data_IF_511520871560
#
_entry.id   IF_511520871560
#
_cell.length_a   1.000
_cell.length_b   1.000
_cell.length_c   1.000
_cell.angle_alpha   90.00
_cell.angle_beta   90.00
_cell.angle_gamma   90.00
#
_symmetry.space_group_name_H-M   'P 1'
#
loop_
_entity.id
_entity.type
_entity.pdbx_description
1 polymer ?
#
# COMPACT_ATOMS: atom_id res chain seq x y z
N UNK A 1 12.82 -55.90 -24.93
CA UNK A 1 12.83 -54.63 -24.22
C UNK A 1 12.77 -53.29 -24.87
N UNK A 2 11.39 -52.77 -25.11
CA UNK A 2 11.51 -51.33 -25.58
C UNK A 2 10.22 -50.96 -25.66
N UNK A 3 9.16 -52.38 -25.18
CA UNK A 3 7.68 -51.43 -24.90
C UNK A 3 7.34 -50.86 -23.57
N UNK A 4 7.90 -50.54 -22.59
CA UNK A 4 8.24 -50.61 -21.28
C UNK A 4 8.69 -49.33 -21.08
N UNK A 5 8.70 -47.99 -22.20
CA UNK A 5 9.36 -46.52 -21.65
C UNK A 5 7.91 -46.35 -22.55
N UNK A 6 7.16 -46.38 -23.05
CA UNK A 6 6.15 -45.41 -23.67
C UNK A 6 4.89 -45.63 -23.10
N UNK A 7 4.71 -46.17 -22.34
CA UNK A 7 3.32 -46.28 -21.07
C UNK A 7 3.46 -45.49 -19.95
N UNK A 8 4.95 -45.60 -19.34
CA UNK A 8 5.56 -44.86 -18.47
C UNK A 8 5.26 -42.89 -18.64
N UNK A 9 5.90 -42.55 -20.00
CA UNK A 9 6.07 -41.05 -20.52
C UNK A 9 4.35 -40.63 -20.82
N UNK A 10 3.56 -41.83 -21.45
CA UNK A 10 2.40 -41.32 -21.63
C UNK A 10 1.65 -40.86 -19.94
N UNK A 11 1.56 -41.91 -19.37
CA UNK A 11 1.20 -41.47 -17.96
C UNK A 11 1.85 -39.71 -17.56
N UNK A 12 2.79 -39.79 -17.80
CA UNK A 12 3.71 -38.75 -17.35
C UNK A 12 2.80 -37.32 -17.96
N UNK A 13 2.78 -37.59 -19.11
CA UNK A 13 2.45 -36.44 -19.86
C UNK A 13 0.55 -36.35 -19.75
N UNK A 14 0.23 -37.32 -19.49
CA UNK A 14 -1.30 -37.23 -18.64
C UNK A 14 -1.38 -36.47 -17.71
N UNK A 15 -0.52 -36.75 -16.61
CA UNK A 15 -0.48 -36.08 -15.25
C UNK A 15 -0.36 -34.80 -15.35
N UNK A 16 0.93 -34.29 -16.39
CA UNK A 16 1.31 -32.96 -16.47
C UNK A 16 0.04 -31.93 -16.88
N UNK A 17 -0.43 -32.55 -18.22
CA UNK A 17 -2.12 -32.45 -18.83
C UNK A 17 -3.32 -31.98 -17.87
N UNK A 18 -3.38 -32.66 -16.92
CA UNK A 18 -4.12 -32.63 -15.74
C UNK A 18 -3.61 -31.51 -14.89
N UNK A 19 -2.69 -31.86 -14.53
CA UNK A 19 -2.61 -30.21 -13.60
C UNK A 19 -2.48 -28.61 -13.94
N UNK A 20 -1.87 -28.50 -15.45
CA UNK A 20 -2.41 -27.88 -15.86
C UNK A 20 -3.82 -27.25 -16.37
N UNK A 21 -5.13 -28.32 -16.50
CA UNK A 21 -6.13 -27.89 -17.03
C UNK A 21 -6.56 -27.62 -15.29
N UNK A 22 -5.86 -27.89 -14.23
CA UNK A 22 -6.07 -27.54 -13.01
C UNK A 22 -6.38 -25.82 -12.52
N UNK A 23 -4.94 -25.82 -12.84
CA UNK A 23 -4.86 -24.15 -12.82
C UNK A 23 -5.33 -23.60 -13.71
N UNK A 24 -5.78 -23.92 -15.13
CA UNK A 24 -6.57 -22.68 -16.26
C UNK A 24 -8.23 -22.80 -15.15
N UNK A 25 -8.80 -23.39 -14.09
CA UNK A 25 -9.88 -23.93 -13.52
C UNK A 25 -9.92 -22.78 -12.68
N UNK A 26 -8.76 -22.76 -11.60
CA UNK A 26 -8.38 -21.99 -10.87
C UNK A 26 -8.39 -20.50 -11.33
N UNK A 27 -7.43 -20.54 -11.88
CA UNK A 27 -7.53 -18.71 -12.71
C UNK A 27 -8.77 -18.36 -13.41
N UNK A 28 -9.28 -19.26 -13.59
CA UNK A 28 -10.88 -18.29 -14.25
C UNK A 28 -12.01 -18.44 -12.87
N UNK A 29 -11.90 -18.81 -11.72
CA UNK A 29 -12.72 -18.42 -10.66
C UNK A 29 -12.31 -17.23 -9.78
N UNK A 30 -10.90 -16.81 -9.96
CA UNK A 30 -9.92 -15.50 -9.42
C UNK A 30 -10.41 -14.08 -10.38
N UNK A 31 -11.06 -14.93 -11.45
CA UNK A 31 -11.05 -13.42 -11.58
C UNK A 31 -12.87 -13.46 -11.74
N UNK A 32 -13.77 -13.91 -11.36
CA UNK A 32 -15.30 -13.98 -10.63
C UNK A 32 -14.86 -13.10 -9.61
N UNK A 33 -14.22 -12.71 -8.56
CA UNK A 33 -14.34 -12.60 -7.50
C UNK A 33 -13.99 -10.67 -7.34
N UNK A 34 -13.64 -10.53 -8.36
CA UNK A 34 -13.25 -8.62 -8.73
C UNK A 34 -14.26 -7.99 -8.85
N UNK A 35 -15.27 -8.36 -9.70
CA UNK A 35 -16.58 -7.17 -10.50
C UNK A 35 -17.43 -6.63 -9.43
N UNK A 36 -17.56 -7.09 -8.02
CA UNK A 36 -18.13 -6.73 -6.98
C UNK A 36 -18.16 -5.65 -6.20
N UNK A 37 -17.63 -3.95 -6.28
CA UNK A 37 -17.43 -2.82 -6.11
C UNK A 37 -17.63 -2.03 -6.91
N UNK A 38 -19.08 -1.38 -7.94
CA UNK A 38 -19.14 -0.76 -8.03
C UNK A 38 -20.76 -0.21 -7.96
N UNK A 39 -20.78 0.53 -6.12
CA UNK A 39 -21.91 0.59 -5.74
C UNK A 39 -22.34 2.01 -6.72
N UNK A 40 -23.48 1.89 -7.44
CA UNK A 40 -25.04 2.97 -7.31
C UNK A 40 -24.75 4.29 -6.34
N UNK A 41 -24.78 5.09 -7.77
CA UNK A 41 -25.54 6.81 -7.43
C UNK A 41 -26.48 6.80 -8.14
N UNK A 42 -27.69 7.05 -7.61
CA UNK A 42 -28.62 7.65 -8.35
C UNK A 42 -28.20 8.70 -9.60
N UNK A 43 -28.58 8.71 -10.79
CA UNK A 43 -28.25 10.32 -11.17
C UNK A 43 -30.01 10.42 -11.48
N UNK A 44 -30.38 11.48 -10.66
CA UNK A 44 -31.85 12.29 -11.63
C UNK A 44 -31.41 13.18 -12.67
N UNK A 45 -31.63 12.74 -13.64
CA UNK A 45 -31.54 13.57 -15.08
C UNK A 45 -33.16 13.97 -15.62
N UNK A 46 -32.95 15.05 -14.83
CA UNK A 46 -34.74 16.34 -15.52
C UNK A 46 -33.99 16.79 -17.21
N UNK A 47 -34.87 16.38 -17.75
CA UNK A 47 -34.69 16.71 -19.22
C UNK A 47 -35.48 18.11 -19.24
N UNK A 48 -34.67 18.75 -20.15
CA UNK A 48 -35.14 20.09 -20.93
C UNK A 48 -34.41 20.74 -22.06
N UNK A 49 -34.97 21.02 -23.30
CA UNK A 49 -34.62 21.35 -24.38
C UNK A 49 -33.95 22.51 -24.83
N UNK A 50 -33.24 22.21 -26.14
CA UNK A 50 -32.72 23.19 -27.07
C UNK A 50 -33.62 24.60 -27.25
N UNK A 51 -32.98 25.44 -27.06
CA UNK A 51 -32.37 26.14 -28.25
C UNK A 51 -32.10 28.32 -28.16
N UNK A 52 -31.24 28.70 -28.03
CA UNK A 52 -31.09 30.06 -29.23
C UNK A 52 -31.18 31.20 -28.58
N UNK A 53 -30.06 31.86 -28.73
CA UNK A 53 -29.94 33.64 -28.97
C UNK A 53 -29.65 34.53 -28.34
N UNK A 54 -28.91 35.06 -27.68
CA UNK A 54 -28.67 37.16 -27.78
C UNK A 54 -29.04 37.39 -26.14
N UNK A 55 -27.72 37.86 -25.76
CA UNK A 55 -27.14 39.19 -26.31
C UNK A 55 -26.09 39.86 -24.76
N UNK A 56 -24.85 40.17 -25.68
CA UNK A 56 -24.25 40.42 -24.53
C UNK A 56 -24.41 41.44 -23.23
N UNK A 57 -24.08 41.08 -21.70
CA UNK A 57 -23.79 42.00 -20.89
C UNK A 57 -22.28 41.58 -20.01
N UNK A 58 -21.91 42.66 -19.33
CA UNK A 58 -21.10 42.37 -18.54
C UNK A 58 -20.99 41.13 -17.15
N UNK A 59 -19.05 41.51 -17.79
CA UNK A 59 -18.12 40.61 -16.97
C UNK A 59 -18.95 40.51 -15.48
N UNK A 60 -18.98 39.38 -14.47
CA UNK A 60 -18.90 39.60 -12.84
C UNK A 60 -18.32 39.45 -12.52
N UNK A 61 -17.61 40.29 -11.70
CA UNK A 61 -16.45 40.34 -10.61
C UNK A 61 -16.50 39.33 -9.80
N UNK A 62 -15.45 38.65 -10.43
CA UNK A 62 -15.59 37.66 -9.73
C UNK A 62 -14.94 37.98 -7.85
N UNK A 63 -15.73 37.90 -7.44
CA UNK A 63 -15.06 38.00 -6.12
C UNK A 63 -14.23 36.55 -5.37
N UNK A 64 -13.11 37.21 -5.04
CA UNK A 64 -11.96 36.81 -4.92
C UNK A 64 -12.64 35.94 -3.32
N UNK A 65 -13.37 34.98 -3.17
CA UNK A 65 -13.35 34.21 -2.29
C UNK A 65 -12.11 34.04 -1.26
N UNK A 66 -11.43 34.85 -0.28
CA UNK A 66 -10.89 34.85 0.55
C UNK A 66 -10.97 33.33 1.32
N UNK A 67 -9.62 32.47 0.61
CA UNK A 67 -9.27 31.27 0.96
C UNK A 67 -8.90 31.84 2.51
N UNK A 68 -9.70 31.61 3.45
CA UNK A 68 -9.53 31.33 5.00
C UNK A 68 -7.74 30.48 4.82
N UNK A 69 -6.52 30.80 4.71
CA UNK A 69 -5.72 30.25 5.26
C UNK A 69 -5.47 28.97 6.07
N UNK A 70 -5.96 27.63 5.77
CA UNK A 70 -6.09 26.32 6.18
C UNK A 70 -5.01 26.34 7.31
N UNK A 71 -5.06 26.00 8.31
CA UNK A 71 -3.91 25.72 9.75
C UNK A 71 -3.17 25.43 9.30
N UNK A 72 -1.99 25.86 9.26
CA UNK A 72 -0.88 24.52 9.15
C UNK A 72 -0.47 23.11 9.49
N UNK A 73 -0.78 21.94 8.88
CA UNK A 73 -1.20 20.85 9.17
C UNK A 73 0.05 20.44 9.98
N UNK A 74 -0.49 19.59 11.00
CA UNK A 74 1.14 18.61 11.78
C UNK A 74 0.35 17.35 12.18
N UNK A 75 0.51 16.50 12.48
CA UNK A 75 0.12 15.23 13.00
C UNK A 75 0.33 14.93 13.95
N UNK A 76 -0.81 13.99 14.57
CA UNK A 76 -1.52 13.99 15.83
C UNK A 76 -0.62 12.78 16.11
N UNK A 77 0.48 13.04 16.97
CA UNK A 77 1.00 11.20 17.79
C UNK A 77 0.05 10.74 18.91
N UNK A 78 0.43 9.57 18.50
CA UNK A 78 -0.05 8.49 19.37
C UNK A 78 0.19 8.79 21.03
N UNK A 79 -1.02 8.34 21.66
CA UNK A 79 -1.31 8.42 22.75
C UNK A 79 -2.46 7.42 23.18
N UNK A 80 -2.07 6.84 24.17
CA UNK A 80 -3.32 5.56 24.40
C UNK A 80 -4.96 6.11 25.14
N UNK A 81 -4.62 7.33 25.89
CA UNK A 81 -6.22 8.24 25.77
C UNK A 81 -6.58 8.49 24.84
N UNK A 82 -5.78 9.05 23.82
CA UNK A 82 -6.65 9.92 22.46
C UNK A 82 -7.78 8.83 21.48
N UNK A 83 -9.02 8.93 21.59
CA UNK A 83 -9.82 8.34 20.48
C UNK A 83 -9.56 7.90 19.26
N UNK A 84 -9.56 6.81 18.29
CA UNK A 84 -8.68 6.77 17.47
C UNK A 84 -9.50 7.42 15.73
N UNK A 85 -10.51 7.73 15.89
CA UNK A 85 -11.01 8.68 15.28
C UNK A 85 -10.00 10.02 15.05
N UNK A 86 -9.57 10.22 15.88
CA UNK A 86 -8.80 11.63 16.28
C UNK A 86 -7.75 11.72 15.03
N UNK A 87 -7.30 10.06 14.95
CA UNK A 87 -6.06 9.87 13.48
C UNK A 87 -6.32 9.70 12.81
N UNK A 88 -7.87 10.05 12.13
CA UNK A 88 -8.55 9.68 10.93
C UNK A 88 -7.86 11.29 10.24
N UNK A 89 -7.14 12.46 11.03
CA UNK A 89 -6.70 13.03 9.79
C UNK A 89 -5.39 12.99 9.68
N UNK A 90 -4.45 11.90 10.13
CA UNK A 90 -3.29 11.48 10.16
C UNK A 90 -3.03 10.59 8.70
N UNK A 91 -3.72 11.20 7.62
CA UNK A 91 -3.80 10.92 6.14
C UNK A 91 -2.17 11.11 5.57
N UNK A 92 -1.73 9.76 5.43
CA UNK A 92 -0.25 9.54 4.67
C UNK A 92 0.16 10.34 3.83
N UNK A 93 -0.79 11.00 2.87
CA UNK A 93 0.02 12.36 1.79
C UNK A 93 -0.03 13.22 2.87
N UNK A 94 -0.80 13.84 3.69
CA UNK A 94 -0.45 14.94 4.41
C UNK A 94 1.04 15.01 5.05
N UNK A 95 0.87 13.76 5.86
CA UNK A 95 1.90 13.32 6.60
C UNK A 95 3.40 13.54 6.07
N UNK A 96 3.35 12.66 4.75
CA UNK A 96 4.71 12.76 4.05
C UNK A 96 5.07 14.37 3.39
N UNK A 97 4.28 14.92 3.01
CA UNK A 97 4.61 16.70 3.02
C UNK A 97 4.65 17.30 4.04
N UNK A 98 4.08 17.41 5.01
CA UNK A 98 4.62 17.69 6.31
C UNK A 98 6.17 17.65 6.58
N UNK A 99 6.38 16.03 6.36
CA UNK A 99 7.41 15.35 6.85
C UNK A 99 8.83 16.06 5.81
N UNK A 100 8.63 16.11 4.63
CA UNK A 100 9.09 16.91 3.54
C UNK A 100 9.53 18.16 3.92
N UNK A 101 8.62 19.10 4.69
CA UNK A 101 8.24 20.24 4.92
C UNK A 101 9.42 20.48 5.62
N UNK A 102 9.58 19.64 6.68
CA UNK A 102 10.42 19.92 7.83
C UNK A 102 11.77 19.66 7.83
N UNK A 103 12.08 18.42 6.62
CA UNK A 103 13.41 18.45 6.27
C UNK A 103 13.81 19.71 5.71
N UNK A 104 12.99 19.94 4.27
CA UNK A 104 13.25 20.59 3.30
C UNK A 104 13.53 22.05 4.08
N UNK A 105 12.72 22.58 4.96
CA UNK A 105 13.34 23.69 6.26
C UNK A 105 14.70 23.87 6.61
N UNK A 106 15.10 23.02 6.77
CA UNK A 106 16.53 22.79 7.10
C UNK A 106 17.70 23.63 6.78
N UNK A 107 18.33 24.92 6.58
CA UNK A 107 19.24 25.85 5.59
C UNK A 107 20.59 24.48 5.23
N UNK A 108 20.92 24.99 4.25
CA UNK A 108 22.24 24.71 3.66
C UNK A 108 22.61 23.13 3.42
N UNK A 109 21.20 23.03 2.51
CA UNK A 109 21.25 21.54 1.68
C UNK A 109 22.35 21.00 0.76
N UNK A 110 22.72 19.89 0.94
CA UNK A 110 24.41 19.79 0.86
C UNK A 110 23.72 19.30 -0.58
N UNK A 111 25.10 19.60 -1.00
CA UNK A 111 25.17 19.37 -3.14
C UNK A 111 26.54 18.82 -3.03
N UNK A 112 27.05 18.27 -4.36
CA UNK A 112 27.92 17.75 -5.16
C UNK A 112 29.38 18.44 -4.43
N UNK A 113 29.08 19.70 -4.15
CA UNK A 113 30.57 20.25 -3.62
C UNK A 113 30.23 20.69 -2.25
N UNK A 114 28.98 20.45 -1.33
CA UNK A 114 29.78 20.08 -0.17
C UNK A 114 30.56 19.12 0.48
N UNK A 115 31.31 19.61 1.76
CA UNK A 115 32.40 19.00 2.13
C UNK A 115 31.75 18.00 3.47
N UNK A 116 32.38 17.14 3.68
CA UNK A 116 32.14 15.65 4.77
C UNK A 116 31.41 16.67 5.91
N UNK A 117 32.46 17.47 6.20
CA UNK A 117 31.52 18.36 7.56
C UNK A 117 30.06 18.94 7.43
N UNK A 118 29.95 19.70 6.44
CA UNK A 118 28.72 20.43 5.82
C UNK A 118 27.56 19.25 5.73
N UNK A 119 27.71 18.46 5.28
CA UNK A 119 27.17 17.52 5.73
C UNK A 119 26.96 16.69 6.21
N UNK A 120 27.94 16.50 7.22
CA UNK A 120 27.82 16.07 8.95
C UNK A 120 26.62 16.91 9.48
N UNK A 121 27.16 18.21 9.66
CA UNK A 121 25.92 19.18 10.28
C UNK A 121 24.41 19.42 9.73
N UNK A 122 24.45 19.39 8.24
CA UNK A 122 22.55 18.94 8.14
C UNK A 122 22.65 17.81 8.35
N UNK A 123 23.10 16.78 8.25
CA UNK A 123 22.39 15.56 8.89
C UNK A 123 22.31 15.52 10.73
N UNK A 124 22.79 16.35 11.26
CA UNK A 124 22.46 16.49 12.90
C UNK A 124 21.43 17.76 12.66
N UNK A 125 21.35 18.44 11.93
CA UNK A 125 20.21 19.63 12.22
C UNK A 125 18.90 19.22 11.60
N UNK A 126 18.94 17.90 10.97
CA UNK A 126 17.93 17.34 10.37
C UNK A 126 17.96 16.27 11.54
N UNK A 127 18.50 15.72 12.45
CA UNK A 127 18.28 15.11 13.46
C UNK A 127 17.80 15.73 14.79
N UNK A 128 18.33 17.05 14.63
CA UNK A 128 17.50 17.52 15.62
C UNK A 128 16.10 18.03 15.85
N UNK A 129 15.71 18.20 14.32
CA UNK A 129 14.68 18.53 14.04
C UNK A 129 13.61 17.35 14.03
N UNK A 130 13.95 16.06 14.05
CA UNK A 130 13.06 14.97 13.80
C UNK A 130 13.05 14.47 15.34
N UNK A 131 13.79 14.53 15.88
CA UNK A 131 14.14 14.27 17.21
C UNK A 131 12.64 14.52 18.30
N UNK A 132 11.63 15.78 17.65
CA UNK A 132 10.32 15.81 18.52
C UNK A 132 9.33 15.67 17.88
N UNK A 133 9.74 14.05 16.92
CA UNK A 133 8.60 13.84 16.03
C UNK A 133 8.23 13.22 16.68
N UNK A 134 7.02 12.36 17.63
CA UNK A 134 6.30 11.20 18.02
C UNK A 134 6.41 9.99 17.25
N UNK A 135 5.44 9.21 18.03
CA UNK A 135 5.05 8.17 17.22
C UNK A 135 4.05 8.98 15.86
N UNK A 136 3.74 8.18 14.98
CA UNK A 136 2.58 8.66 14.23
C UNK A 136 1.51 7.65 13.84
N UNK A 137 0.24 7.49 14.43
CA UNK A 137 -0.28 6.12 13.97
C UNK A 137 -0.90 7.04 12.79
N UNK A 138 -1.56 5.58 11.70
CA UNK A 138 -1.95 5.85 10.11
C UNK A 138 -3.11 4.87 10.22
N UNK A 139 -4.22 4.97 9.91
CA UNK A 139 -5.13 4.03 9.64
C UNK A 139 -5.21 3.57 8.17
N UNK A 140 -4.99 2.20 7.96
CA UNK A 140 -5.31 1.98 6.49
C UNK A 140 -6.15 1.04 6.51
N UNK A 141 -6.69 0.30 5.77
CA UNK A 141 -6.87 -0.32 5.06
C UNK A 141 -6.93 -1.91 5.02
N UNK A 142 -6.97 -3.13 5.59
CA UNK A 142 -6.61 -4.03 5.96
C UNK A 142 -7.60 -5.50 5.47
N UNK A 143 -7.34 -6.48 4.64
CA UNK A 143 -7.84 -7.52 4.28
C UNK A 143 -8.60 -8.17 5.47
N UNK A 144 -10.00 -8.52 5.45
CA UNK A 144 -10.87 -8.90 6.60
C UNK A 144 -11.67 -10.10 5.94
N UNK A 145 -11.46 -11.30 6.86
CA UNK A 145 -12.68 -12.67 6.31
C UNK A 145 -13.11 -13.23 7.85
N UNK A 146 -14.22 -13.05 7.57
CA UNK A 146 -15.14 -14.06 8.65
C UNK A 146 -15.06 -15.29 8.35
N UNK A 147 -15.48 -15.98 9.13
CA UNK A 147 -15.11 -17.47 9.46
C UNK A 147 -16.72 -17.81 9.98
N UNK A 148 -17.50 -18.47 9.76
CA UNK A 148 -18.64 -18.43 10.29
C UNK A 148 -18.99 -19.51 11.16
N UNK A 149 -17.48 -20.68 10.63
CA UNK A 149 -18.05 -22.24 12.00
C UNK A 149 -17.26 -21.59 13.04
N UNK A 150 -16.01 -20.99 12.54
CA UNK A 150 -15.09 -20.66 14.13
C UNK A 150 -15.49 -19.65 14.52
N UNK A 151 -16.32 -18.50 14.31
CA UNK A 151 -16.88 -17.38 14.80
C UNK A 151 -15.89 -16.44 14.96
N UNK A 152 -15.09 -16.21 14.19
CA UNK A 152 -14.08 -15.47 13.83
C UNK A 152 -13.66 -14.54 13.19
N UNK A 153 -13.23 -13.40 13.37
CA UNK A 153 -12.45 -12.76 11.77
C UNK A 153 -10.94 -13.06 11.65
N UNK A 154 -10.79 -13.35 10.43
CA UNK A 154 -9.28 -13.65 10.17
C UNK A 154 -8.88 -11.51 9.58
N UNK A 155 -8.11 -11.48 10.14
CA UNK A 155 -7.87 -10.35 9.33
C UNK A 155 -6.25 -9.62 9.57
N UNK A 156 -5.99 -9.87 8.14
CA UNK A 156 -4.47 -9.66 7.14
C UNK A 156 -4.66 -8.84 6.35
N UNK A 157 -2.66 -8.26 6.38
CA UNK A 157 -2.33 -7.32 5.61
C UNK A 157 -0.68 -8.19 5.48
N UNK A 158 -0.07 -7.81 4.05
CA UNK A 158 1.13 -8.06 3.84
C UNK A 158 1.98 -6.52 3.80
N UNK A 159 3.25 -7.36 4.09
CA UNK A 159 4.44 -6.48 3.82
C UNK A 159 4.90 -6.98 2.56
N UNK A 160 5.89 -6.43 2.07
CA UNK A 160 6.84 -6.50 0.59
C UNK A 160 7.57 -6.40 0.73
N UNK A 161 8.92 -6.62 0.13
CA UNK A 161 10.14 -6.49 -0.21
C UNK A 161 10.32 -5.45 -1.23
N UNK A 162 11.24 -4.32 -0.96
CA UNK A 162 11.26 -2.91 -2.10
C UNK A 162 11.79 -3.73 -3.36
N UNK A 163 10.98 -3.70 -4.55
CA UNK A 163 11.49 -4.63 -5.68
C UNK A 163 12.98 -3.85 -6.33
N UNK A 164 12.32 -2.79 -6.98
CA UNK A 164 13.88 -1.84 -7.11
C UNK A 164 14.72 -1.47 -6.03
N UNK A 165 15.70 -2.02 -5.80
CA UNK A 165 16.56 -1.68 -5.08
C UNK A 165 17.72 -0.53 -5.80
N UNK A 166 17.78 -0.48 -6.90
CA UNK A 166 18.39 0.43 -7.53
C UNK A 166 18.10 1.63 -7.11
N UNK A 167 17.07 2.40 -7.67
CA UNK A 167 16.35 3.62 -6.99
C UNK A 167 16.53 4.05 -5.71
N UNK A 168 16.24 2.70 -4.76
CA UNK A 168 16.76 3.14 -4.07
C UNK A 168 18.41 3.59 -3.20
N UNK A 169 18.94 4.60 -3.51
CA UNK A 169 20.20 5.56 -3.39
C UNK A 169 20.36 5.69 -1.80
N UNK A 170 19.42 6.20 -0.80
CA UNK A 170 19.75 6.49 0.22
C UNK A 170 20.35 5.32 1.55
N UNK A 171 19.53 4.01 1.05
CA UNK A 171 19.35 3.21 1.96
C UNK A 171 19.93 1.34 0.64
N UNK A 172 21.06 0.48 1.91
CA UNK A 172 20.42 -0.82 1.22
C UNK A 172 19.62 -1.62 1.85
N UNK A 173 18.48 -1.40 1.08
CA UNK A 173 17.16 -1.79 1.53
C UNK A 173 17.33 -3.47 1.50
N UNK A 174 18.37 -4.27 0.71
CA UNK A 174 18.71 -5.49 0.37
C UNK A 174 19.18 -6.07 1.89
N UNK A 175 20.45 -5.28 1.68
CA UNK A 175 21.60 -5.63 3.29
C UNK A 175 20.63 -5.68 4.86
N UNK A 176 19.91 -4.31 4.47
CA UNK A 176 19.28 -4.32 6.10
C UNK A 176 17.46 -5.09 5.79
N UNK A 177 17.44 -5.82 4.44
CA UNK A 177 15.87 -6.47 4.68
C UNK A 177 15.27 -5.73 4.60
N UNK A 178 14.69 -4.62 4.36
CA UNK A 178 13.65 -3.24 4.25
C UNK A 178 12.42 -4.58 3.75
N UNK A 179 11.38 -3.94 4.44
CA UNK A 179 9.79 -4.22 3.80
C UNK A 179 9.05 -3.40 3.76
N UNK A 180 7.98 -3.01 3.02
CA UNK A 180 7.23 -2.38 3.08
C UNK A 180 5.81 -2.44 3.38
N UNK A 181 5.08 -1.10 3.79
CA UNK A 181 3.33 -1.16 3.87
C UNK A 181 3.01 -0.25 3.35
N UNK A 182 2.06 -0.53 1.84
CA UNK A 182 1.18 0.30 1.57
C UNK A 182 0.25 0.71 2.20
N UNK A 183 0.14 2.00 2.54
CA UNK A 183 -0.86 2.78 3.51
C UNK A 183 -2.22 3.27 2.74
N UNK A 184 -1.76 3.68 1.33
CA UNK A 184 -2.77 4.36 0.53
C UNK A 184 -2.45 4.39 -1.23
N UNK A 185 -2.43 5.18 -2.19
CA UNK A 185 -2.87 5.27 -3.00
C UNK A 185 -3.13 6.76 -3.99
N UNK A 186 -2.39 7.52 -4.26
CA UNK A 186 -2.76 8.82 -4.61
C UNK A 186 -2.72 9.35 -6.11
N UNK A 187 -3.48 9.90 -7.01
CA UNK A 187 -3.32 10.47 -8.22
C UNK A 187 -3.39 9.16 -9.09
N UNK A 188 -4.72 8.38 -8.88
CA UNK A 188 -4.40 6.89 -9.72
C UNK A 188 -4.71 7.52 -11.34
N UNK A 189 -3.60 7.01 -12.32
CA UNK A 189 -4.24 7.01 -13.83
C UNK A 189 -4.33 5.66 -14.18
N UNK A 190 -5.08 5.29 -15.43
CA UNK A 190 -5.40 4.23 -15.80
C UNK A 190 -5.51 4.52 -17.35
N UNK A 191 -4.73 3.68 -17.93
CA UNK A 191 -4.57 3.86 -19.47
C UNK A 191 -4.55 2.88 -20.39
N UNK A 192 -4.46 2.77 -21.20
CA UNK A 192 -4.15 1.56 -22.62
C UNK A 192 -4.17 1.81 -23.66
N UNK A 193 -2.71 1.44 -24.13
CA UNK A 193 -2.09 1.19 -25.99
C UNK A 193 -1.99 0.34 -26.00
N UNK A 194 -1.42 0.12 -27.51
CA UNK A 194 -1.27 -1.01 -27.92
C UNK A 194 -0.07 -1.39 -28.11
N UNK A 195 0.32 -2.90 -27.82
CA UNK A 195 1.45 -2.97 -27.74
C UNK A 195 2.05 -4.20 -28.79
N UNK A 196 3.04 -4.20 -29.65
CA UNK A 196 3.66 -5.28 -30.64
C UNK A 196 4.81 -5.92 -30.27
N UNK A 197 4.68 -7.25 -29.92
CA UNK A 197 5.71 -8.14 -29.71
C UNK A 197 6.68 -8.10 -30.92
N UNK A 198 7.92 -8.86 -30.84
CA UNK A 198 8.76 -9.51 -31.77
C UNK A 198 8.70 -10.25 -32.68
N UNK A 199 7.50 -10.68 -32.57
CA UNK A 199 6.56 -11.74 -34.03
C UNK A 199 5.32 -10.82 -34.69
N UNK A 200 5.14 -9.70 -33.97
CA UNK A 200 4.12 -8.68 -34.95
C UNK A 200 3.05 -8.87 -34.43
N UNK A 201 2.52 -9.72 -33.34
CA UNK A 201 1.45 -10.14 -32.17
C UNK A 201 1.35 -8.27 -31.58
N UNK A 202 -0.37 -7.99 -31.68
CA UNK A 202 -0.67 -7.05 -31.12
C UNK A 202 -1.49 -7.33 -30.03
N UNK A 203 -1.13 -6.35 -28.70
CA UNK A 203 -2.47 -6.67 -27.63
C UNK A 203 -1.99 -5.15 -26.98
N UNK A 204 -3.76 -5.41 -26.58
CA UNK A 204 -3.46 -4.22 -25.49
C UNK A 204 -3.08 -4.24 -23.99
N UNK A 205 -2.24 -3.13 -23.83
CA UNK A 205 -1.67 -3.44 -22.25
C UNK A 205 -2.45 -2.22 -21.72
N UNK A 206 -2.68 -2.74 -20.23
CA UNK A 206 -3.09 -1.81 -19.38
C UNK A 206 -1.83 -1.09 -18.60
N UNK A 207 -2.31 0.17 -18.55
CA UNK A 207 -1.69 1.07 -18.08
C UNK A 207 -1.81 1.45 -17.02
N UNK A 208 -0.78 1.07 -15.69
CA UNK A 208 -1.67 1.96 -14.05
C UNK A 208 -0.24 2.73 -13.90
N UNK A 209 -1.19 3.76 -13.21
CA UNK A 209 0.10 4.75 -12.83
C UNK A 209 -0.33 5.40 -11.79
N UNK A 210 0.27 6.02 -10.32
CA UNK A 210 0.13 6.37 -9.28
C UNK A 210 1.13 6.29 -8.13
N UNK A 211 0.92 7.36 -7.12
CA UNK A 211 1.50 8.11 -6.09
C UNK A 211 1.54 6.66 -4.86
N UNK A 212 2.54 6.22 -4.43
CA UNK A 212 2.15 5.33 -3.15
C UNK A 212 2.41 5.65 -1.97
N UNK A 213 1.82 5.50 -0.95
CA UNK A 213 2.35 6.33 -0.08
C UNK A 213 2.66 4.99 1.23
N UNK A 214 3.39 4.70 2.01
CA UNK A 214 3.88 3.34 2.65
C UNK A 214 4.93 3.86 3.43
N UNK A 215 5.11 2.82 4.20
CA UNK A 215 5.80 2.68 5.46
C UNK A 215 6.79 1.73 5.10
N UNK A 216 8.08 2.24 5.03
CA UNK A 216 9.48 1.35 4.93
C UNK A 216 10.29 0.95 6.12
N UNK A 217 10.52 -0.09 7.01
CA UNK A 217 11.22 -0.50 7.80
C UNK A 217 12.10 -1.87 7.69
N UNK A 218 13.26 -2.01 8.35
CA UNK A 218 14.11 -3.06 8.41
C UNK A 218 12.97 -4.20 8.84
N UNK A 219 13.28 -5.21 8.74
CA UNK A 219 12.18 -6.52 8.87
C UNK A 219 12.14 -7.12 10.66
N UNK A 220 13.43 -6.60 10.98
CA UNK A 220 13.73 -6.63 12.80
C UNK A 220 13.09 -5.78 13.55
N UNK A 221 12.38 -4.58 12.75
CA UNK A 221 11.69 -3.50 13.77
C UNK A 221 10.21 -3.46 13.56
N UNK A 222 9.46 -4.55 13.31
CA UNK A 222 8.40 -4.83 13.45
C UNK A 222 7.97 -6.04 14.14
N UNK A 223 6.70 -6.05 14.73
CA UNK A 223 5.96 -6.88 15.81
C UNK A 223 5.87 -8.25 14.78
N UNK A 224 6.87 -9.24 15.45
CA UNK A 224 6.86 -10.11 14.53
C UNK A 224 5.76 -11.24 15.36
N UNK A 225 5.67 -11.01 16.23
CA UNK A 225 3.97 -11.87 16.67
C UNK A 225 3.52 -12.61 16.29
N UNK A 226 3.03 -11.54 15.27
CA UNK A 226 1.40 -11.47 14.33
C UNK A 226 1.69 -12.12 13.20
N UNK A 227 2.84 -12.64 12.94
CA UNK A 227 3.52 -12.71 11.67
C UNK A 227 3.18 -14.26 11.82
N UNK A 228 2.39 -14.49 10.46
CA UNK A 228 1.95 -15.99 10.59
C UNK A 228 2.98 -17.28 9.57
N UNK A 229 3.24 -17.80 10.36
CA UNK A 229 4.17 -18.85 9.50
C UNK A 229 3.12 -19.96 9.48
N UNK A 230 1.76 -19.76 9.62
CA UNK A 230 1.11 -20.81 9.94
C UNK A 230 0.80 -22.15 8.25
N UNK A 231 1.74 -22.53 8.51
CA UNK A 231 1.55 -23.52 7.12
C UNK A 231 1.87 -23.09 6.06
N UNK A 232 3.23 -22.23 6.24
CA UNK A 232 3.92 -21.91 4.91
C UNK A 232 5.74 -22.86 4.24
N UNK A 233 5.01 -23.08 3.42
CA UNK A 233 5.84 -24.55 3.09
C UNK A 233 6.69 -23.97 3.33
N UNK A 234 7.79 -24.52 4.05
CA UNK A 234 9.67 -24.34 4.39
C UNK A 234 10.36 -23.70 2.77
N UNK A 235 9.88 -23.80 1.78
CA UNK A 235 10.10 -22.81 0.73
C UNK A 235 10.21 -21.30 0.90
N UNK A 236 9.24 -21.03 1.99
CA UNK A 236 8.95 -19.55 1.96
C UNK A 236 10.05 -18.89 2.98
N UNK A 237 10.26 -19.54 3.57
CA UNK A 237 10.98 -19.35 5.09
C UNK A 237 12.14 -18.30 4.43
N UNK A 238 12.76 -18.99 3.27
CA UNK A 238 13.97 -18.63 2.64
C UNK A 238 13.68 -17.91 1.36
N UNK A 239 13.29 -17.47 1.39
CA UNK A 239 12.70 -16.58 0.17
C UNK A 239 13.45 -15.34 -0.39
N UNK A 240 14.49 -15.23 -1.94
CA UNK A 240 15.23 -14.33 -2.04
C UNK A 240 14.45 -13.06 -1.84
N UNK A 241 15.05 -12.07 -1.16
CA UNK A 241 14.53 -10.90 -0.80
C UNK A 241 13.34 -10.17 -1.51
N UNK A 242 13.83 -9.94 -3.03
CA UNK A 242 12.93 -9.88 -4.09
C UNK A 242 11.70 -10.38 -4.00
N UNK A 243 11.37 -11.40 -3.68
CA UNK A 243 10.01 -12.32 -3.61
C UNK A 243 9.75 -12.76 -2.02
N UNK A 244 10.40 -12.23 -1.65
CA UNK A 244 9.90 -12.24 0.18
C UNK A 244 8.73 -11.38 0.60
N UNK A 245 7.86 -12.53 1.09
CA UNK A 245 6.49 -11.38 1.94
C UNK A 245 6.57 -11.79 3.48
N UNK A 246 5.73 -10.75 4.01
CA UNK A 246 5.44 -11.27 5.44
C UNK A 246 3.77 -11.21 5.52
N UNK A 247 3.37 -12.12 6.18
CA UNK A 247 1.57 -11.87 6.04
C UNK A 247 1.84 -11.49 7.60
N UNK A 248 1.24 -10.66 8.16
CA UNK A 248 0.43 -10.13 9.52
C UNK A 248 -0.56 -10.76 9.60
N UNK A 249 -1.16 -11.52 10.50
CA UNK A 249 -2.47 -12.19 10.64
C UNK A 249 -3.14 -11.81 12.26
N UNK A 250 -4.19 -11.21 12.65
CA UNK A 250 -5.43 -11.25 14.02
C UNK A 250 -5.87 -11.83 13.23
N UNK A 251 -6.59 -13.52 14.32
CA UNK A 251 -7.76 -14.05 14.46
C UNK A 251 -8.37 -13.32 15.81
N UNK A 252 -9.65 -13.20 15.29
CA UNK A 252 -10.47 -12.03 16.71
C UNK A 252 -11.69 -12.94 16.62
N UNK A 253 -11.95 -13.21 17.68
CA UNK A 253 -13.08 -13.91 18.06
C UNK A 253 -14.58 -12.91 18.01
N UNK A 254 -15.03 -12.83 17.70
CA UNK A 254 -16.47 -12.14 16.97
C UNK A 254 -17.44 -13.03 16.89
N UNK A 255 -18.84 -12.84 17.32
CA UNK A 255 -20.07 -13.56 17.25
C UNK A 255 -20.82 -12.79 16.08
N UNK A 256 -21.93 -13.93 15.15
CA UNK A 256 -22.01 -13.62 13.79
C UNK A 256 -23.19 -12.63 13.48
N UNK A 257 -23.63 -11.97 15.08
CA UNK A 257 -24.78 -10.48 15.31
C UNK A 257 -23.66 -9.30 14.99
N UNK A 258 -22.58 -9.23 15.92
CA UNK A 258 -21.73 -8.51 16.01
C UNK A 258 -20.96 -8.07 14.61
N UNK A 259 -20.50 -9.26 14.19
CA UNK A 259 -19.69 -9.33 12.68
C UNK A 259 -20.72 -8.49 11.81
N UNK A 260 -21.58 -8.79 11.45
CA UNK A 260 -22.36 -8.26 10.42
C UNK A 260 -23.22 -6.81 11.11
N UNK A 261 -22.60 -6.17 12.23
CA UNK A 261 -22.54 -4.96 12.54
C UNK A 261 -22.16 -3.92 12.13
N UNK A 262 -20.66 -4.72 12.80
CA UNK A 262 -19.55 -3.93 12.35
C UNK A 262 -18.33 -4.28 11.42
N UNK A 263 -18.83 -4.57 10.84
CA UNK A 263 -18.36 -5.67 9.32
C UNK A 263 -17.52 -4.52 8.32
N UNK A 264 -18.30 -3.33 7.95
CA UNK A 264 -17.59 -2.10 7.87
C UNK A 264 -16.55 -1.09 8.71
N UNK A 265 -16.97 -1.15 9.67
CA UNK A 265 -16.40 -0.75 10.87
C UNK A 265 -15.19 -1.05 11.38
N UNK A 266 -14.43 -2.16 11.25
CA UNK A 266 -13.15 -2.80 11.18
C UNK A 266 -12.24 -2.12 10.35
N UNK A 267 -11.35 -1.57 10.93
CA UNK A 267 -9.94 -1.34 10.13
C UNK A 267 -8.21 -1.46 10.80
N UNK A 268 -7.62 -1.47 10.17
CA UNK A 268 -6.11 -1.56 10.71
C UNK A 268 -5.58 -0.03 10.93
N UNK A 269 -4.62 -0.04 12.59
CA UNK A 269 -3.37 1.47 12.49
C UNK A 269 -2.63 0.76 12.58
N UNK A 270 -1.33 1.07 12.21
CA UNK A 270 -0.29 1.51 12.27
C UNK A 270 0.49 2.15 13.06
N UNK A 271 1.26 2.37 14.18
CA UNK A 271 1.76 3.17 14.91
C UNK A 271 3.14 2.89 14.66
N UNK A 272 3.92 4.52 14.50
CA UNK A 272 5.24 4.32 13.68
C UNK A 272 5.93 5.34 14.49
N UNK A 273 7.50 5.31 13.81
CA UNK A 273 8.24 5.74 14.72
C UNK A 273 9.96 6.48 13.65
N UNK A 274 9.81 7.61 13.09
CA UNK A 274 10.43 8.04 11.99
C UNK A 274 12.20 7.82 12.53
N UNK A 275 12.86 7.34 11.59
CA UNK A 275 14.54 6.92 11.39
C UNK A 275 14.99 7.58 10.16
N UNK A 276 16.29 7.51 10.72
CA UNK A 276 17.06 8.36 9.26
C UNK A 276 17.06 7.01 8.34
N UNK A 277 17.01 7.43 7.06
CA UNK A 277 16.61 8.54 6.31
C UNK A 277 15.10 9.16 6.17
N UNK A 278 14.15 8.74 7.21
CA UNK A 278 13.01 9.67 7.72
C UNK A 278 11.79 9.55 6.25
N UNK A 279 12.62 9.80 4.94
CA UNK A 279 11.42 9.31 3.65
C UNK A 279 12.56 8.60 2.69
N UNK A 280 11.76 7.69 2.06
CA UNK A 280 12.60 7.23 1.06
C UNK A 280 11.56 7.34 -0.37
N UNK A 281 12.23 7.53 -1.53
CA UNK A 281 11.22 8.01 -2.65
C UNK A 281 11.91 7.19 -3.68
N UNK A 282 11.34 5.95 -4.43
CA UNK A 282 11.78 5.04 -5.13
C UNK A 282 10.67 5.00 -6.48
N UNK A 283 10.71 4.12 -7.63
CA UNK A 283 9.77 4.25 -8.36
C UNK A 283 9.51 2.20 -8.79
N UNK A 284 9.02 1.70 -8.56
CA UNK A 284 8.39 0.48 -9.06
C UNK A 284 8.10 0.08 -10.40
N UNK A 285 8.56 -0.21 -11.29
CA UNK A 285 7.72 -0.51 -12.61
C UNK A 285 7.85 -2.05 -12.80
N UNK A 286 6.61 -2.57 -13.04
CA UNK A 286 6.44 -3.84 -13.38
C UNK A 286 5.76 -3.51 -14.83
N UNK A 287 6.70 -4.60 -16.05
CA UNK A 287 6.63 -4.03 -17.26
C UNK A 287 5.77 -4.96 -17.71
N UNK A 288 4.75 -5.03 -18.81
CA UNK A 288 3.77 -6.20 -19.35
C UNK A 288 4.82 -7.14 -19.79
N UNK A 289 4.11 -9.02 -19.80
CA UNK A 289 4.52 -9.82 -19.75
C UNK A 289 3.76 -10.59 -21.02
N UNK A 290 3.97 -11.16 -21.36
CA UNK A 290 2.98 -12.23 -22.24
C UNK A 290 2.11 -13.02 -22.04
N UNK A 291 1.77 -13.25 -20.30
CA UNK A 291 0.93 -13.56 -19.47
C UNK A 291 0.04 -13.22 -18.95
N UNK A 292 0.39 -11.80 -18.73
CA UNK A 292 -0.12 -10.35 -18.10
C UNK A 292 0.28 -8.84 -18.70
N UNK A 293 -0.91 -9.05 -19.67
CA UNK A 293 -0.67 -7.42 -20.51
C UNK A 293 -0.64 -6.50 -19.61
N UNK A 294 -0.55 -6.29 -18.75
CA UNK A 294 -0.37 -5.52 -17.77
C UNK A 294 0.80 -4.54 -17.50
N UNK A 295 1.27 -3.39 -17.21
CA UNK A 295 1.73 -2.47 -16.81
C UNK A 295 1.83 -1.40 -15.49
N UNK A 296 2.89 -1.86 -14.82
CA UNK A 296 2.41 -0.63 -13.43
C UNK A 296 3.55 0.24 -13.15
N UNK A 297 3.52 1.35 -13.02
CA UNK A 297 4.05 2.22 -12.46
C UNK A 297 4.04 2.81 -10.98
N UNK A 298 4.12 2.98 -10.22
CA UNK A 298 4.50 3.32 -8.93
C UNK A 298 5.56 4.15 -8.09
N UNK A 299 4.92 5.27 -7.91
CA UNK A 299 5.89 6.18 -7.27
C UNK A 299 5.99 5.65 -6.04
N UNK A 300 7.04 5.59 -4.50
CA UNK A 300 6.91 5.21 -3.77
C UNK A 300 7.13 6.53 -3.29
N UNK A 301 6.59 6.91 -2.15
CA UNK A 301 6.69 7.85 -1.05
C UNK A 301 6.17 7.28 0.50
N UNK A 302 7.32 6.82 0.73
CA UNK A 302 7.56 6.00 1.86
C UNK A 302 8.42 6.71 3.16
N UNK A 303 7.65 6.41 4.39
CA UNK A 303 8.32 6.60 5.44
C UNK A 303 9.31 5.83 5.85
N UNK A 304 10.63 6.30 6.04
CA UNK A 304 11.43 4.89 7.12
C UNK A 304 12.07 5.41 8.52
N UNK A 305 11.39 3.72 9.30
CA UNK A 305 11.45 3.80 10.89
C UNK A 305 11.38 2.33 11.06
N UNK A 306 10.38 2.21 12.32
CA UNK A 306 10.15 1.24 13.05
C UNK A 306 8.45 1.05 13.41
N UNK A 307 8.08 -0.06 12.80
CA UNK A 307 6.85 -0.26 13.04
C UNK A 307 6.87 -0.58 14.90
N UNK A 308 6.18 0.58 15.67
CA UNK A 308 6.00 0.41 17.26
C UNK A 308 5.21 -0.39 17.64
N UNK A 309 3.82 -0.38 16.78
CA UNK A 309 2.42 -1.02 16.79
C UNK A 309 1.40 -1.36 16.06
N UNK A 310 1.11 -2.52 15.50
CA UNK A 310 -0.19 -2.59 14.91
C UNK A 310 -1.69 -2.74 15.60
N UNK A 311 -2.39 -2.35 15.07
CA UNK A 311 -3.05 -2.42 15.87
C UNK A 311 -5.13 -2.99 15.25
N UNK A 312 -5.64 -3.85 15.36
CA UNK A 312 -7.11 -3.12 14.80
C UNK A 312 -7.89 -3.01 15.38
N UNK A 313 -8.77 -2.34 15.26
CA UNK A 313 -9.91 -1.66 15.91
C UNK A 313 -11.62 -1.42 15.66
N UNK A 314 -12.23 -1.33 16.12
CA UNK A 314 -13.74 -1.25 15.72
C UNK A 314 -13.85 0.27 15.55
N UNK A 315 -14.25 0.83 14.27
CA UNK A 315 -14.41 2.75 14.70
C UNK A 315 -15.57 2.98 15.30
N UNK A 316 -16.30 2.19 14.77
CA UNK A 316 -18.25 2.33 15.61
C UNK A 316 -18.03 2.57 17.07
N UNK A 317 -17.27 1.64 17.66
CA UNK A 317 -16.96 1.45 19.25
C UNK A 317 -15.98 2.47 19.62
N UNK A 318 -14.73 2.63 18.56
CA UNK A 318 -13.45 3.29 19.26
C UNK A 318 -12.74 2.60 19.92
N UNK A 319 -12.79 1.28 19.89
CA UNK A 319 -12.17 0.04 20.36
C UNK A 319 -11.16 -0.95 19.73
N UNK A 320 -9.67 -0.68 20.49
CA UNK A 320 -8.30 -1.44 19.95
C UNK A 320 -9.33 -2.45 20.31
N UNK A 321 -9.51 -3.76 19.22
CA UNK A 321 -9.97 -4.86 19.43
C UNK A 321 -8.88 -6.48 19.17
N UNK A 322 -7.65 -5.59 18.73
CA UNK A 322 -6.59 -6.78 19.01
C UNK A 322 -5.20 -5.68 18.63
N UNK A 323 -4.08 -5.85 19.53
CA UNK A 323 -2.86 -5.57 18.69
C UNK A 323 -1.75 -6.06 19.35
N UNK A 324 -0.46 -5.73 18.19
CA UNK A 324 0.76 -6.68 18.66
C UNK A 324 1.90 -5.14 18.90
N UNK A 325 3.11 -5.12 19.41
CA UNK A 325 3.40 -4.83 19.81
C UNK A 325 5.08 -4.92 19.63
N UNK A 326 6.19 -4.38 18.72
CA UNK A 326 7.35 -4.97 18.39
C UNK A 326 8.04 -5.44 19.41
#
# INVERSE_FOLDING_TARGET
MVIASCAVYERMIKSQILAIKERKVLSKNLTFAISIMAASFPVLAQQANKAKHMKKTDSPIVATQSQTAEAPFAPIYFDSNTPVSAYLNNRPGKIYRWLEGQISSVPNKPDQFSTAEEKRIYEADIAERMAGVGHIPMIFNCQKKYNSDAQSYEINFRSSSIRNTYDVKTIDAKALNVKNIILGSENMTRDSYMAQNAYGAETRVHKMTADVYSISFPFKDSPTSIIDDGGVPVREKNLPYLIDKKLYRFNIPMQSSDARAKDKHITCMVVFSIAPPYILKYTEHKFPTRDDASEDIFKYHSFYGAIEKIAVFDALDEKIIAEADR
#
